data_IF_739443599670
#
_entry.id   IF_739443599670
#
_cell.length_a   1.000
_cell.length_b   1.000
_cell.length_c   1.000
_cell.angle_alpha   90.00
_cell.angle_beta   90.00
_cell.angle_gamma   90.00
#
_symmetry.space_group_name_H-M   'P 1'
#
loop_
_entity.id
_entity.type
_entity.pdbx_description
1 polymer ?
#
# COMPACT_ATOMS: atom_id res chain seq x y z
N UNK A 1 -18.44 6.67 1.33
CA UNK A 1 -17.45 6.89 2.49
C UNK A 1 -16.00 6.28 2.16
N UNK A 2 -15.31 7.12 3.24
CA UNK A 2 -14.02 6.63 2.81
C UNK A 2 -13.19 5.46 3.85
N UNK A 3 -12.08 4.86 3.26
CA UNK A 3 -11.51 4.15 3.86
C UNK A 3 -9.96 4.46 4.18
N UNK A 4 -9.59 3.68 5.15
CA UNK A 4 -7.99 3.78 5.75
C UNK A 4 -7.66 2.66 5.59
N UNK A 5 -6.37 2.46 4.56
CA UNK A 5 -5.48 1.32 4.43
C UNK A 5 -4.31 1.41 4.97
N UNK A 6 -3.43 0.64 5.05
CA UNK A 6 -2.18 0.66 5.65
C UNK A 6 -1.01 0.36 4.45
N UNK A 7 -0.47 1.58 4.19
CA UNK A 7 0.29 1.43 2.78
C UNK A 7 1.54 2.27 3.34
N UNK A 8 2.98 1.57 2.57
CA UNK A 8 3.85 2.33 2.49
C UNK A 8 4.51 2.88 1.06
N UNK A 9 5.70 3.80 1.71
CA UNK A 9 6.31 4.34 0.06
C UNK A 9 7.50 3.83 0.23
N UNK A 10 7.87 3.75 -0.98
CA UNK A 10 9.10 3.16 -1.71
C UNK A 10 10.18 4.37 -1.25
N UNK A 11 11.52 3.92 -0.47
CA UNK A 11 12.47 5.37 -0.98
C UNK A 11 13.23 5.64 -1.72
N UNK A 12 13.32 4.48 -2.44
CA UNK A 12 13.78 4.86 -4.11
C UNK A 12 13.26 5.19 -5.26
N UNK A 13 11.87 4.29 -5.89
CA UNK A 13 11.22 5.01 -6.30
C UNK A 13 10.25 5.89 -6.01
N UNK A 14 9.74 6.29 -4.83
CA UNK A 14 8.58 6.82 -4.38
C UNK A 14 7.21 6.39 -4.36
N UNK A 15 6.84 5.20 -5.08
CA UNK A 15 5.66 4.68 -5.51
C UNK A 15 5.23 4.52 -4.11
N UNK A 16 3.66 4.54 -3.83
CA UNK A 16 3.31 4.16 -2.70
C UNK A 16 2.43 2.80 -2.51
N UNK A 17 2.52 1.91 -2.06
CA UNK A 17 1.77 0.82 -1.97
C UNK A 17 0.83 -0.03 -1.09
N UNK A 18 -0.41 -0.24 -1.51
CA UNK A 18 -1.05 -1.06 -0.03
C UNK A 18 -1.47 -1.87 -0.81
N UNK A 19 -2.59 -2.89 -0.60
CA UNK A 19 -3.35 -4.15 -0.50
C UNK A 19 -4.64 -3.41 -0.67
N UNK A 20 -5.61 -3.49 -1.74
CA UNK A 20 -7.02 -3.31 -1.97
C UNK A 20 -7.89 -4.27 -1.18
N UNK A 21 -7.32 -5.80 -1.03
CA UNK A 21 -8.51 -6.51 -0.40
C UNK A 21 -7.75 -8.05 -0.09
N UNK A 22 -7.78 -9.11 0.34
CA UNK A 22 -7.38 -9.84 1.10
C UNK A 22 -6.42 -10.78 -0.01
N UNK A 23 -5.01 -11.41 0.26
CA UNK A 23 -4.57 -11.98 -0.86
C UNK A 23 -4.32 -10.80 -1.63
N UNK A 24 -4.09 -9.26 -2.09
CA UNK A 24 -3.49 -8.16 -2.87
C UNK A 24 -2.08 -8.55 -2.51
N UNK A 25 -1.73 -8.69 -3.52
CA UNK A 25 0.05 -8.84 -3.50
C UNK A 25 0.41 -7.87 -4.58
N UNK A 26 1.04 -6.60 -4.00
CA UNK A 26 1.35 -5.66 -4.54
C UNK A 26 2.85 -4.89 -4.68
N UNK A 27 3.68 -4.79 -5.92
CA UNK A 27 4.95 -4.56 -5.34
C UNK A 27 5.55 -2.83 -6.08
N UNK A 28 5.98 -2.20 -5.67
CA UNK A 28 6.54 -0.97 -6.25
C UNK A 28 7.28 -1.23 -7.33
N UNK A 29 7.40 -0.08 -8.53
CA UNK A 29 7.89 -0.21 -9.60
C UNK A 29 9.27 -1.22 -9.75
N UNK A 30 10.40 -0.25 -8.73
CA UNK A 30 11.74 -0.72 -8.57
C UNK A 30 11.79 -1.93 -8.13
N UNK A 31 10.42 -2.85 -7.69
CA UNK A 31 10.71 -4.17 -6.95
C UNK A 31 11.04 -4.36 -5.91
N UNK A 32 11.56 -2.88 -4.81
CA UNK A 32 12.38 -2.87 -4.05
C UNK A 32 11.44 -3.00 -2.71
N UNK A 33 10.02 -3.09 -2.84
CA UNK A 33 8.75 -3.56 -1.69
C UNK A 33 7.96 -3.72 -2.40
N UNK A 34 7.07 -4.76 -1.31
CA UNK A 34 5.78 -5.27 -1.82
C UNK A 34 5.06 -5.83 -0.21
N UNK A 35 3.54 -5.31 -0.27
CA UNK A 35 3.00 -5.91 0.67
C UNK A 35 1.83 -6.56 0.25
N UNK A 36 1.06 -7.61 1.06
CA UNK A 36 -0.28 -8.12 1.03
C UNK A 36 -0.32 -8.22 2.32
N UNK A 37 -1.73 -8.49 2.58
CA UNK A 37 -3.10 -8.78 3.52
C UNK A 37 -4.24 -8.07 3.56
N UNK A 38 -4.50 -7.21 2.59
CA UNK A 38 -5.42 -5.93 2.73
C UNK A 38 -6.50 -5.00 3.73
N UNK A 39 -7.16 -5.17 4.01
CA UNK A 39 -7.96 -4.60 5.20
C UNK A 39 -7.55 -5.09 6.81
N UNK A 40 -6.87 -6.49 6.08
CA UNK A 40 -7.07 -7.60 7.92
C UNK A 40 -5.77 -7.44 8.74
N UNK A 41 -4.57 -8.00 7.69
CA UNK A 41 -3.51 -7.47 7.92
C UNK A 41 -2.21 -6.57 7.29
N UNK A 42 -1.13 -6.67 7.96
CA UNK A 42 0.08 -6.19 6.67
C UNK A 42 1.46 -6.48 7.11
N UNK A 43 1.54 -7.32 5.31
CA UNK A 43 2.88 -7.86 5.52
C UNK A 43 3.38 -7.48 4.48
N UNK A 44 4.77 -6.66 4.94
CA UNK A 44 5.63 -6.26 4.08
C UNK A 44 7.11 -7.37 3.96
N UNK A 45 7.40 -7.05 2.18
CA UNK A 45 8.62 -7.53 2.30
C UNK A 45 9.66 -6.61 1.61
N UNK A 46 10.58 -6.81 1.84
CA UNK A 46 11.72 -5.81 1.16
C UNK A 46 13.14 -6.17 0.84
N UNK A 47 13.97 -5.36 -0.39
CA UNK A 47 15.48 -6.15 -0.75
C UNK A 47 16.27 -4.83 -0.24
N UNK A 48 16.99 -5.51 0.81
CA UNK A 48 18.02 -4.41 1.16
C UNK A 48 18.71 -3.58 0.27
N UNK A 49 19.53 -4.51 -0.56
CA UNK A 49 19.91 -4.21 -1.99
C UNK A 49 19.52 -3.15 -2.57
N UNK A 50 18.50 -3.15 -2.40
CA UNK A 50 17.46 -1.77 -3.12
C UNK A 50 16.85 -0.59 -2.35
N UNK A 51 16.19 -0.47 -1.17
CA UNK A 51 15.95 0.28 -0.19
C UNK A 51 16.53 0.08 0.92
N UNK A 52 17.71 -0.13 1.50
CA UNK A 52 18.77 0.08 2.33
C UNK A 52 18.41 -1.01 3.68
N UNK A 53 18.72 -1.01 4.20
CA UNK A 53 19.20 -2.19 5.85
C UNK A 53 17.78 -2.16 6.52
N UNK A 54 17.04 -1.30 6.32
CA UNK A 54 15.96 -0.73 7.13
C UNK A 54 14.66 -0.96 6.76
N UNK A 55 13.61 -1.40 7.17
CA UNK A 55 12.02 -1.92 6.50
C UNK A 55 11.52 -0.20 5.71
N UNK A 56 10.57 0.28 5.04
CA UNK A 56 9.90 1.31 5.17
C UNK A 56 9.09 1.64 6.14
N UNK A 57 8.54 2.51 7.05
CA UNK A 57 7.91 2.83 8.06
C UNK A 57 6.18 2.50 7.34
N UNK A 58 5.53 1.82 8.03
CA UNK A 58 3.74 1.86 7.25
C UNK A 58 3.27 3.12 7.82
N UNK A 59 2.27 3.41 7.27
CA UNK A 59 1.19 4.16 7.20
C UNK A 59 0.07 4.35 7.48
N UNK A 60 -0.96 4.77 7.66
CA UNK A 60 -2.53 4.98 7.04
C UNK A 60 -2.77 5.66 6.01
N UNK A 61 -3.21 5.33 5.22
CA UNK A 61 -3.52 6.01 3.39
C UNK A 61 -5.28 6.20 3.88
N UNK A 62 -5.51 7.28 3.94
CA UNK A 62 -7.03 7.78 3.74
C UNK A 62 -7.47 7.83 2.37
N UNK A 63 -8.37 7.21 1.60
CA UNK A 63 -8.71 6.76 0.27
C UNK A 63 -9.96 7.64 0.05
N UNK A 64 -10.61 8.38 -0.98
CA UNK A 64 -11.86 8.48 -0.95
C UNK A 64 -12.93 7.57 -1.27
N UNK A 65 -12.29 6.79 -1.46
CA UNK A 65 -13.03 5.23 -2.13
C UNK A 65 -13.43 4.20 -0.89
N UNK A 66 -14.47 3.82 -1.88
CA UNK A 66 -15.12 2.82 -0.39
C UNK A 66 -14.25 1.25 -0.77
N UNK A 67 -14.17 0.40 0.27
CA UNK A 67 -13.96 -0.72 0.75
C UNK A 67 -14.55 -2.00 -0.74
N UNK A 68 -15.77 -1.41 -1.52
CA UNK A 68 -16.28 -2.43 -2.26
C UNK A 68 -15.47 -1.76 -3.38
N UNK A 69 -15.40 -0.66 -4.04
CA UNK A 69 -14.86 -0.10 -4.77
C UNK A 69 -13.33 -0.54 -4.95
N UNK A 70 -12.61 -1.08 -4.14
CA UNK A 70 -11.00 -1.32 -3.83
C UNK A 70 -11.08 -2.57 -4.19
N UNK A 71 -12.64 -3.58 -3.44
CA UNK A 71 -12.28 -4.75 -3.92
C UNK A 71 -12.88 -5.29 -4.77
N UNK A 72 -13.28 -3.99 -6.00
CA UNK A 72 -13.46 -4.40 -7.02
C UNK A 72 -12.83 -4.34 -7.96
N UNK A 73 -11.84 -3.77 -7.81
CA UNK A 73 -10.42 -3.34 -8.49
C UNK A 73 -9.54 -4.23 -8.76
N UNK A 74 -9.17 -5.06 -7.38
CA UNK A 74 -9.15 -6.34 -7.35
C UNK A 74 -9.23 -7.11 -8.22
N UNK A 75 -10.92 -7.57 -8.27
CA UNK A 75 -11.47 -8.40 -8.15
C UNK A 75 -11.69 -8.63 -9.72
N UNK A 76 -11.62 -7.37 -10.09
CA UNK A 76 -11.60 -7.49 -12.01
C UNK A 76 -9.92 -7.56 -12.36
N UNK A 77 -9.51 -7.46 -11.75
CA UNK A 77 -7.71 -7.33 -12.25
C UNK A 77 -7.56 -5.92 -12.97
N UNK A 78 -7.98 -4.92 -12.28
CA UNK A 78 -7.96 -3.84 -12.99
C UNK A 78 -6.65 -2.70 -12.42
N UNK A 79 -6.02 -2.68 -11.41
CA UNK A 79 -5.10 -2.56 -11.02
C UNK A 79 -4.97 -0.77 -10.98
N UNK A 80 -5.88 -0.37 -10.84
CA UNK A 80 -5.75 1.08 -11.01
C UNK A 80 -5.20 1.70 -9.75
N UNK A 81 -5.21 0.59 -8.25
CA UNK A 81 -4.85 1.73 -6.98
C UNK A 81 -4.01 1.22 -6.33
N UNK A 82 -3.37 -0.44 -6.24
CA UNK A 82 -2.65 -0.88 -5.55
C UNK A 82 -1.15 -0.61 -5.55
N UNK A 83 -0.68 0.40 -6.48
CA UNK A 83 0.46 1.26 -6.66
C UNK A 83 0.20 2.25 -7.13
N UNK A 84 0.45 3.41 -6.09
CA UNK A 84 0.60 5.02 -6.69
C UNK A 84 1.94 5.91 -6.92
N UNK A 85 1.95 6.13 -8.19
CA UNK A 85 2.84 7.07 -8.52
C UNK A 85 3.39 7.86 -7.42
N UNK A 86 4.88 8.38 -7.91
CA UNK A 86 5.40 9.86 -6.74
C UNK A 86 4.47 10.84 -7.52
N UNK A 87 3.92 11.88 -6.53
CA UNK A 87 3.09 13.59 -7.24
C UNK A 87 1.42 12.96 -6.84
N UNK A 88 1.50 12.11 -6.53
CA UNK A 88 -0.39 11.99 -6.34
C UNK A 88 -0.78 12.78 -4.85
N UNK A 89 -1.44 13.65 -4.28
CA UNK A 89 -1.71 13.93 -2.90
C UNK A 89 -2.32 13.52 -2.14
N UNK A 90 -1.52 12.63 -1.30
CA UNK A 90 -2.10 11.73 -0.38
C UNK A 90 -2.58 11.98 0.77
N UNK A 91 -3.59 11.37 1.90
CA UNK A 91 -3.72 12.06 3.07
C UNK A 91 -3.22 10.85 3.83
N UNK A 92 -1.72 11.36 4.39
CA UNK A 92 -1.63 10.58 5.51
C UNK A 92 -1.52 10.39 6.68
N UNK A 93 -2.13 9.53 7.36
CA UNK A 93 -2.73 9.64 8.40
C UNK A 93 -1.63 8.36 9.53
N UNK A 94 -1.21 8.46 10.77
CA UNK A 94 -0.77 7.24 11.87
C UNK A 94 -1.44 6.33 11.87
N UNK A 95 -0.82 5.44 11.68
CA UNK A 95 -1.38 3.87 11.88
C UNK A 95 -2.28 3.96 13.69
N UNK A 96 -3.29 3.38 13.96
CA UNK A 96 -4.21 3.61 14.56
C UNK A 96 -3.48 2.40 15.82
N UNK A 97 -2.93 2.51 17.25
CA UNK A 97 -2.27 1.72 17.94
C UNK A 97 -3.07 0.50 18.00
N UNK A 98 -2.65 -0.72 18.08
CA UNK A 98 -3.40 -2.05 18.32
C UNK A 98 -3.03 -2.16 19.49
N UNK A 99 -4.14 -2.28 20.43
CA UNK A 99 -4.31 -2.60 21.44
C UNK A 99 -4.20 -4.22 21.76
#
# INVERSE_FOLDING_TARGET
>A
MTVLVKALTCPRCQDTIFSRAGHDYHSCSCGGISVDGGFDYLRVAWKSELVGPTPPEAFGLRLTLTPEELHRDWSTKADKWGTLPPGMFLVKEPLPEEK
#
